data_IF_269840603890
#
_entry.id   IF_269840603890
#
_cell.length_a   1.000
_cell.length_b   1.000
_cell.length_c   1.000
_cell.angle_alpha   90.00
_cell.angle_beta   90.00
_cell.angle_gamma   90.00
#
_symmetry.space_group_name_H-M   'P 1'
#
loop_
_entity.id
_entity.type
_entity.pdbx_description
1 polymer ?
#
# COMPACT_ATOMS: atom_id res chain seq x y z
N UNK A 1 -34.68 31.39 -2.41
CA UNK A 1 -33.45 31.44 -2.15
C UNK A 1 -33.70 31.09 -0.55
N UNK A 2 -32.88 29.70 -0.84
CA UNK A 2 -33.02 29.06 0.75
C UNK A 2 -31.64 28.88 0.86
N UNK A 3 -30.64 29.42 1.91
CA UNK A 3 -29.65 29.60 2.60
C UNK A 3 -28.81 27.94 2.82
N UNK A 4 -27.56 28.67 2.04
CA UNK A 4 -26.55 27.84 2.13
C UNK A 4 -25.76 27.53 3.85
N UNK A 5 -26.53 26.03 4.08
CA UNK A 5 -26.24 25.67 5.15
C UNK A 5 -24.13 25.79 5.53
N UNK A 6 -23.33 26.16 5.77
CA UNK A 6 -22.06 25.85 5.91
C UNK A 6 -21.93 24.86 6.74
N UNK A 7 -21.12 23.61 5.95
CA UNK A 7 -20.82 22.36 7.05
C UNK A 7 -19.72 22.41 7.47
N UNK A 8 -19.51 23.33 8.86
CA UNK A 8 -18.19 23.07 9.21
C UNK A 8 -17.83 21.73 9.52
N UNK A 9 -16.62 21.43 8.64
CA UNK A 9 -15.72 19.55 9.09
C UNK A 9 -14.80 19.97 10.01
N UNK A 10 -15.13 19.17 11.07
CA UNK A 10 -14.42 19.55 11.79
C UNK A 10 -13.61 17.90 11.90
N UNK A 11 -12.29 18.29 11.62
CA UNK A 11 -11.12 17.97 11.61
C UNK A 11 -10.85 16.85 12.87
N UNK A 12 -11.61 15.90 12.98
CA UNK A 12 -11.41 14.47 13.72
C UNK A 12 -9.54 14.23 13.88
N UNK A 13 -9.59 15.14 14.74
CA UNK A 13 -7.86 14.42 14.77
C UNK A 13 -7.61 13.33 15.56
N UNK A 14 -6.98 12.46 14.34
CA UNK A 14 -7.25 11.24 14.50
C UNK A 14 -5.81 11.31 15.65
N UNK A 15 -6.02 10.55 16.95
CA UNK A 15 -5.48 10.41 18.03
C UNK A 15 -4.67 9.65 18.08
N UNK A 16 -2.95 10.29 17.39
CA UNK A 16 -1.75 9.32 17.48
C UNK A 16 -1.64 8.21 18.82
N UNK A 17 -2.41 7.80 18.62
CA UNK A 17 -2.61 6.18 19.99
C UNK A 17 -2.17 4.70 18.91
N UNK A 18 -1.39 4.31 18.14
CA UNK A 18 -0.69 3.30 17.84
C UNK A 18 0.74 3.36 17.53
N UNK A 19 1.69 4.08 18.64
CA UNK A 19 2.23 4.23 18.29
C UNK A 19 3.43 3.14 19.60
N UNK A 20 3.40 2.23 19.29
CA UNK A 20 4.40 1.86 20.72
C UNK A 20 4.33 -0.05 20.59
N UNK A 21 5.10 -0.30 19.70
CA UNK A 21 6.57 -1.43 19.89
C UNK A 21 7.09 -1.50 19.17
N UNK A 22 7.92 -0.38 18.49
CA UNK A 22 9.45 -0.05 18.23
C UNK A 22 9.47 1.28 19.12
N UNK A 23 9.81 1.49 20.58
CA UNK A 23 10.13 2.43 21.20
C UNK A 23 11.49 2.89 21.37
N UNK A 24 12.13 2.33 20.86
CA UNK A 24 14.05 2.49 21.39
C UNK A 24 14.92 2.37 20.05
N UNK A 25 14.19 1.69 18.61
CA UNK A 25 15.41 1.79 17.74
C UNK A 25 15.13 2.44 16.30
N UNK A 26 16.41 2.92 15.95
CA UNK A 26 16.01 4.32 14.82
C UNK A 26 16.60 3.94 13.71
N UNK A 27 16.94 4.56 12.76
CA UNK A 27 18.18 4.10 11.21
C UNK A 27 18.97 4.55 11.48
N UNK A 28 19.32 5.76 12.44
CA UNK A 28 20.03 6.82 12.53
C UNK A 28 20.32 7.55 11.14
N UNK A 29 19.57 7.33 10.77
CA UNK A 29 19.47 8.43 9.33
C UNK A 29 19.04 10.02 9.69
N UNK A 30 20.01 10.77 9.00
CA UNK A 30 19.48 12.28 9.37
C UNK A 30 18.56 12.71 8.52
N UNK A 31 18.06 13.82 9.21
CA UNK A 31 16.85 14.38 8.43
C UNK A 31 17.01 14.66 7.42
N UNK A 32 18.43 15.21 7.15
CA UNK A 32 19.28 16.09 6.13
C UNK A 32 20.06 15.19 4.82
N UNK A 33 19.18 13.89 4.59
CA UNK A 33 19.92 12.90 3.31
C UNK A 33 18.80 13.18 2.04
N UNK A 34 19.34 12.91 1.03
CA UNK A 34 18.37 13.11 -0.08
C UNK A 34 17.42 12.49 -0.36
N UNK A 35 16.69 13.18 -0.71
CA UNK A 35 15.06 11.93 -1.08
C UNK A 35 15.52 10.67 -1.86
N UNK A 36 15.07 9.77 -2.17
CA UNK A 36 15.41 9.04 -3.31
C UNK A 36 15.25 9.44 -4.98
N UNK A 37 15.60 8.82 -6.00
CA UNK A 37 15.70 9.09 -6.74
C UNK A 37 16.40 11.12 -7.65
N UNK A 38 16.83 11.33 -6.61
CA UNK A 38 17.12 12.36 -6.56
C UNK A 38 18.77 12.23 -7.33
N UNK A 39 19.08 10.98 -6.68
CA UNK A 39 20.72 10.92 -6.40
C UNK A 39 20.84 9.26 -7.03
N UNK A 40 21.84 8.75 -7.72
CA UNK A 40 21.91 7.42 -8.61
C UNK A 40 22.78 6.23 -7.85
N UNK A 41 22.60 6.53 -6.73
CA UNK A 41 23.47 5.42 -5.72
C UNK A 41 22.85 5.62 -3.94
N UNK A 42 23.03 4.06 -4.16
CA UNK A 42 22.18 3.71 -2.19
C UNK A 42 22.76 3.59 -1.07
N UNK A 43 22.49 4.09 0.27
CA UNK A 43 22.93 3.61 1.34
C UNK A 43 21.89 3.12 2.02
N UNK A 44 22.11 3.04 3.34
CA UNK A 44 20.81 2.44 4.27
C UNK A 44 20.09 3.80 4.74
N UNK A 45 20.23 4.84 4.49
CA UNK A 45 19.86 6.00 4.26
C UNK A 45 19.34 6.64 3.15
N UNK A 46 19.43 6.11 2.38
CA UNK A 46 18.65 6.49 1.20
C UNK A 46 18.79 4.86 -0.29
N UNK A 47 17.23 5.37 -0.29
CA UNK A 47 16.45 3.94 -1.23
C UNK A 47 17.23 4.24 -2.64
N UNK A 48 17.70 3.14 -3.06
CA UNK A 48 18.33 3.15 -4.46
C UNK A 48 19.06 1.35 -5.02
N UNK A 49 17.97 1.19 -5.48
CA UNK A 49 17.51 1.60 -7.31
C UNK A 49 16.15 1.85 -7.07
N UNK A 50 15.65 1.35 -5.71
CA UNK A 50 14.26 0.76 -5.76
C UNK A 50 13.47 2.31 -5.10
N UNK A 51 13.86 3.20 -5.34
CA UNK A 51 13.69 4.70 -5.15
C UNK A 51 11.94 4.96 -4.97
N UNK A 52 11.21 4.12 -5.95
CA UNK A 52 9.85 5.23 -6.32
C UNK A 52 9.77 3.94 -5.33
N UNK A 53 8.62 4.80 -4.63
CA UNK A 53 7.70 3.59 -3.39
C UNK A 53 6.36 3.43 -3.92
N UNK A 54 6.02 2.42 -4.51
CA UNK A 54 4.55 2.42 -5.01
C UNK A 54 3.42 1.70 -4.01
N UNK A 55 2.72 2.32 -2.96
CA UNK A 55 1.61 1.64 -2.20
C UNK A 55 0.51 1.19 -3.53
N UNK A 56 0.75 -0.10 -3.16
CA UNK A 56 -0.86 -0.61 -4.26
C UNK A 56 -2.08 -1.25 -3.70
N UNK A 57 -2.96 -0.89 -4.12
CA UNK A 57 -4.23 -1.38 -3.77
C UNK A 57 -5.07 -2.31 -4.85
N UNK A 58 -6.22 -3.16 -4.39
CA UNK A 58 -6.83 -3.79 -5.13
C UNK A 58 -8.60 -3.74 -4.88
N UNK A 59 -9.10 -3.53 -5.86
CA UNK A 59 -10.47 -3.72 -6.03
C UNK A 59 -10.90 -4.83 -5.97
N UNK A 60 -10.72 -6.26 -5.19
CA UNK A 60 -11.63 -7.33 -5.61
C UNK A 60 -12.98 -7.28 -5.39
N UNK A 61 -13.74 -7.75 -6.28
CA UNK A 61 -15.48 -7.52 -6.27
C UNK A 61 -15.80 -9.40 -5.45
N UNK A 62 -15.33 -10.37 -6.00
CA UNK A 62 -15.81 -11.69 -5.53
C UNK A 62 -14.73 -12.46 -4.37
N UNK A 63 -13.91 -11.50 -3.63
CA UNK A 63 -13.17 -12.09 -2.35
C UNK A 63 -14.49 -11.89 -1.35
N UNK A 64 -14.53 -13.30 -0.80
CA UNK A 64 -14.98 -13.51 0.60
C UNK A 64 -14.70 -12.75 1.59
N UNK A 65 -14.92 -12.03 2.53
CA UNK A 65 -15.08 -11.85 3.97
C UNK A 65 -13.94 -9.96 3.69
N UNK A 66 -13.83 -9.67 2.01
CA UNK A 66 -13.75 -8.26 1.39
C UNK A 66 -14.41 -7.15 2.50
N UNK A 67 -13.97 -6.07 3.01
CA UNK A 67 -14.83 -4.72 3.25
C UNK A 67 -15.39 -4.39 2.19
N UNK A 68 -16.62 -3.98 2.20
CA UNK A 68 -17.67 -3.82 0.95
C UNK A 68 -17.22 -2.07 0.62
N UNK A 69 -16.40 -1.86 1.70
CA UNK A 69 -16.44 -0.12 1.85
C UNK A 69 -15.06 0.39 1.66
N UNK A 70 -14.62 -1.00 1.32
CA UNK A 70 -12.71 -0.30 1.38
C UNK A 70 -12.09 -0.89 0.41
N UNK A 71 -10.81 -0.77 -0.16
CA UNK A 71 -10.22 -1.14 -0.95
C UNK A 71 -9.42 -2.33 -0.30
N UNK A 72 -8.56 -2.77 -0.51
CA UNK A 72 -7.62 -4.17 0.19
C UNK A 72 -5.88 -4.06 -0.95
N UNK A 73 -5.09 -3.90 0.45
CA UNK A 73 -3.51 -3.99 0.06
C UNK A 73 -3.30 -5.08 -1.10
N UNK A 74 -2.76 -4.73 -1.85
CA UNK A 74 -1.76 -5.70 -2.67
C UNK A 74 -0.31 -5.80 -2.53
N UNK A 75 0.38 -4.50 -2.04
CA UNK A 75 1.07 -4.14 -1.58
C UNK A 75 2.24 -2.98 -1.69
N UNK A 76 3.46 -3.19 -1.41
CA UNK A 76 4.24 -1.73 -1.46
C UNK A 76 5.91 -2.35 -1.74
N UNK A 77 5.83 -1.61 -3.03
CA UNK A 77 6.44 -2.11 -3.53
C UNK A 77 8.12 -0.88 -4.04
N UNK A 78 8.99 -1.46 -4.38
CA UNK A 78 10.02 -0.62 -4.52
C UNK A 78 10.57 -0.77 -5.97
N UNK A 79 10.36 0.15 -7.07
CA UNK A 79 9.86 0.62 -8.42
C UNK A 79 11.45 1.12 -8.44
N UNK A 80 12.37 1.31 -10.15
CA UNK A 80 13.38 1.36 -10.04
C UNK A 80 13.22 3.44 -10.61
N UNK A 81 13.78 4.12 -9.91
CA UNK A 81 13.75 5.28 -9.95
C UNK A 81 14.01 5.68 -11.96
N UNK A 82 14.32 5.11 -12.38
CA UNK A 82 14.37 5.29 -13.82
C UNK A 82 13.42 4.16 -14.42
N UNK A 83 12.58 3.64 -14.03
CA UNK A 83 11.69 3.06 -14.37
C UNK A 83 11.88 1.39 -14.35
N UNK A 84 10.67 0.31 -14.55
CA UNK A 84 11.22 -1.49 -14.04
C UNK A 84 11.20 -1.38 -12.51
N UNK A 85 11.35 -2.86 -12.09
CA UNK A 85 11.54 -3.15 -10.62
C UNK A 85 12.82 -4.15 -10.84
N UNK A 86 12.74 -4.08 -9.64
CA UNK A 86 13.38 -5.49 -9.11
C UNK A 86 12.34 -6.41 -8.58
N UNK A 87 12.86 -7.77 -8.47
CA UNK A 87 11.99 -9.11 -7.69
C UNK A 87 13.09 -10.17 -7.24
N UNK A 88 12.62 -10.99 -6.32
CA UNK A 88 13.20 -11.54 -5.78
C UNK A 88 14.76 -11.68 -5.19
N UNK A 89 15.16 -10.08 -4.56
CA UNK A 89 16.41 -9.68 -4.73
C UNK A 89 17.00 -10.54 -3.58
N UNK A 90 16.55 -11.37 -2.77
CA UNK A 90 17.76 -11.98 -1.37
C UNK A 90 16.78 -13.35 -0.85
N UNK A 91 17.15 -14.38 -1.62
CA UNK A 91 16.56 -15.37 -1.43
C UNK A 91 17.30 -15.70 -0.04
N UNK A 92 18.12 -15.28 0.44
CA UNK A 92 18.29 -15.84 1.56
C UNK A 92 17.44 -15.22 2.89
N UNK A 93 16.49 -14.07 2.73
CA UNK A 93 15.55 -13.27 3.78
C UNK A 93 14.17 -14.12 3.18
N UNK A 94 14.20 -14.86 2.46
CA UNK A 94 13.04 -15.38 2.52
C UNK A 94 12.23 -15.88 3.52
N UNK A 95 10.62 -15.71 4.28
CA UNK A 95 10.56 -16.32 5.38
C UNK A 95 8.99 -17.29 4.73
N UNK A 96 8.87 -18.14 4.99
CA UNK A 96 7.86 -19.25 5.71
C UNK A 96 6.61 -18.94 6.38
N UNK A 97 6.84 -18.10 7.29
CA UNK A 97 5.74 -17.89 9.03
C UNK A 97 5.56 -16.11 9.07
N UNK A 98 5.71 -15.70 7.98
CA UNK A 98 4.93 -13.97 8.67
C UNK A 98 4.18 -13.62 9.64
N UNK A 99 3.07 -14.85 9.59
CA UNK A 99 2.13 -14.22 10.73
C UNK A 99 2.93 -14.96 12.25
N UNK A 100 3.95 -15.67 12.59
CA UNK A 100 4.68 -16.19 13.44
C UNK A 100 6.11 -15.06 14.27
N UNK A 101 6.19 -14.63 12.61
CA UNK A 101 7.28 -13.25 12.88
C UNK A 101 6.74 -12.13 13.72
N UNK A 102 5.97 -11.54 12.51
CA UNK A 102 4.58 -10.21 13.70
C UNK A 102 4.06 -11.16 14.45
N UNK A 103 3.55 -12.27 14.95
CA UNK A 103 2.92 -12.24 16.48
C UNK A 103 4.78 -12.39 17.61
N UNK A 104 5.63 -12.78 17.24
CA UNK A 104 6.61 -12.74 17.75
C UNK A 104 6.91 -11.13 18.13
N UNK A 105 6.78 -10.61 17.36
CA UNK A 105 7.39 -9.27 17.01
C UNK A 105 6.30 -8.42 18.17
N UNK A 106 5.14 -8.70 18.65
CA UNK A 106 3.93 -8.76 19.31
C UNK A 106 3.07 -7.59 18.76
N UNK A 107 2.95 -7.32 17.15
CA UNK A 107 2.60 -6.95 16.37
C UNK A 107 0.93 -7.66 16.05
N UNK A 108 0.42 -7.89 16.84
CA UNK A 108 -1.30 -8.37 16.68
C UNK A 108 -2.36 -7.61 16.39
N UNK A 109 -2.37 -6.47 16.68
CA UNK A 109 -3.01 -5.38 15.35
C UNK A 109 -2.28 -5.10 14.55
N UNK A 110 -1.65 -5.04 13.83
CA UNK A 110 -0.96 -5.19 12.46
C UNK A 110 -1.90 -5.99 11.66
N UNK A 111 -1.25 -7.82 12.30
CA UNK A 111 -1.61 -8.98 11.78
C UNK A 111 -3.26 -9.55 11.69
N UNK A 112 -3.99 -8.49 12.90
CA UNK A 112 -5.53 -8.26 12.88
C UNK A 112 -5.55 -7.68 11.32
N UNK A 113 -5.04 -6.53 11.37
CA UNK A 113 -5.69 -5.34 10.01
C UNK A 113 -5.28 -6.04 8.92
N UNK A 114 -3.87 -7.06 8.80
CA UNK A 114 -3.49 -8.10 7.40
C UNK A 114 -4.84 -8.57 6.68
N UNK A 115 -5.04 -10.07 8.33
CA UNK A 115 -5.90 -10.54 7.92
C UNK A 115 -7.65 -9.89 7.10
N UNK A 116 -8.38 -8.35 7.39
CA UNK A 116 -9.12 -7.94 6.95
C UNK A 116 -8.98 -7.35 5.78
N UNK A 117 -7.38 -6.31 5.65
CA UNK A 117 -7.50 -5.57 4.71
C UNK A 117 -6.42 -6.16 3.47
N UNK A 118 -5.25 -7.08 4.17
CA UNK A 118 -4.18 -7.61 2.95
C UNK A 118 -4.72 -9.05 2.68
N UNK A 119 -5.81 -9.77 2.01
CA UNK A 119 -6.57 -11.01 1.48
C UNK A 119 -6.35 -11.29 0.52
N UNK A 120 -5.50 -12.59 -0.04
CA UNK A 120 -5.74 -13.25 -1.04
C UNK A 120 -6.79 -13.36 -1.81
N UNK A 121 -7.40 -13.53 -2.93
CA UNK A 121 -8.27 -14.40 -3.47
C UNK A 121 -8.28 -15.74 -4.13
N UNK A 122 -6.75 -16.09 -4.30
CA UNK A 122 -7.21 -17.24 -5.24
C UNK A 122 -5.83 -18.20 -4.09
N UNK A 123 -5.43 -17.79 -3.14
CA UNK A 123 -4.51 -18.61 -1.83
C UNK A 123 -5.00 -18.18 -0.24
N UNK A 124 -3.94 -18.44 0.05
CA UNK A 124 -4.14 -18.04 1.79
C UNK A 124 -3.25 -17.17 1.77
N UNK A 125 -3.76 -16.20 2.82
CA UNK A 125 -3.41 -14.74 3.33
C UNK A 125 -1.64 -15.29 3.30
N UNK A 126 -1.22 -16.23 4.20
CA UNK A 126 -0.06 -16.50 4.48
C UNK A 126 1.01 -16.61 3.46
N UNK A 127 0.73 -17.20 2.63
CA UNK A 127 1.19 -17.84 1.38
C UNK A 127 1.43 -16.32 0.32
N UNK A 128 0.33 -15.02 0.24
CA UNK A 128 0.70 -14.16 -0.18
C UNK A 128 1.29 -13.30 0.50
N UNK A 129 1.41 -13.00 1.48
CA UNK A 129 2.37 -12.49 2.53
C UNK A 129 4.15 -12.67 1.93
N UNK A 130 3.98 -14.10 2.29
CA UNK A 130 5.63 -14.47 1.76
C UNK A 130 5.54 -14.34 0.45
N UNK A 131 4.34 -13.82 -0.70
CA UNK A 131 4.73 -14.14 -1.77
C UNK A 131 5.28 -12.59 -2.09
N UNK A 132 4.37 -11.40 -1.15
CA UNK A 132 5.09 -9.92 -1.19
C UNK A 132 6.51 -9.62 -0.38
N UNK A 133 6.07 -10.34 0.66
CA UNK A 133 7.65 -9.86 1.06
C UNK A 133 8.73 -10.92 0.24
N UNK A 134 9.22 -11.87 -0.23
CA UNK A 134 10.21 -12.34 -0.92
C UNK A 134 10.54 -11.49 -2.57
N UNK A 135 9.16 -11.05 -3.05
CA UNK A 135 9.51 -10.65 -4.29
C UNK A 135 9.79 -9.30 -4.33
N UNK A 136 9.15 -8.63 -3.30
CA UNK A 136 9.63 -7.00 -3.17
C UNK A 136 9.50 -6.58 -1.74
N UNK A 137 9.95 -7.47 -1.15
CA UNK A 137 10.27 -6.76 0.82
C UNK A 137 11.70 -6.83 0.46
N UNK A 138 12.15 -8.05 -0.04
CA UNK A 138 13.89 -8.45 -0.16
C UNK A 138 14.45 -7.34 -0.96
N UNK A 139 13.50 -6.37 -2.22
CA UNK A 139 14.33 -5.89 -3.24
C UNK A 139 14.33 -4.54 -2.20
N UNK A 140 13.97 -3.88 -1.40
CA UNK A 140 13.90 -2.33 -0.11
C UNK A 140 15.78 -2.82 0.14
N UNK A 141 16.95 -1.52 0.01
CA UNK A 141 18.23 -1.63 0.07
C UNK A 141 18.46 -1.14 1.50
N UNK A 142 17.29 -0.02 1.80
CA UNK A 142 17.55 0.54 3.22
C UNK A 142 17.17 -0.59 4.59
N UNK A 143 16.15 -1.91 3.90
CA UNK A 143 16.20 -3.09 5.11
C UNK A 143 16.93 -4.11 4.61
N UNK A 144 18.09 -3.96 4.39
CA UNK A 144 19.21 -4.88 4.73
C UNK A 144 19.60 -4.87 5.81
N UNK A 145 19.80 -6.32 6.08
CA UNK A 145 20.09 -6.17 8.21
C UNK A 145 21.46 -5.68 8.78
N UNK A 146 22.32 -5.97 7.69
CA UNK A 146 23.74 -4.53 7.62
C UNK A 146 23.34 -3.30 7.90
N UNK A 147 21.70 -2.69 7.56
CA UNK A 147 21.41 -1.46 8.18
C UNK A 147 20.53 -0.63 9.62
N UNK A 148 20.94 -2.15 10.28
CA UNK A 148 20.55 -2.32 11.49
C UNK A 148 21.44 -2.39 12.69
N UNK A 149 21.59 -1.59 13.62
CA UNK A 149 22.24 -1.30 14.95
C UNK A 149 22.26 -2.80 15.58
N UNK A 150 21.18 -3.34 16.07
CA UNK A 150 20.41 -4.45 16.80
C UNK A 150 19.57 -5.65 15.90
N UNK A 151 20.52 -5.93 15.23
CA UNK A 151 19.77 -7.20 14.25
C UNK A 151 18.61 -8.55 14.81
N UNK A 152 18.09 -8.89 14.78
CA UNK A 152 17.18 -10.48 14.78
C UNK A 152 16.90 -10.97 13.16
N UNK A 153 16.79 -11.88 13.14
CA UNK A 153 16.46 -12.50 12.17
C UNK A 153 14.69 -11.90 11.88
N UNK A 154 14.67 -11.34 10.65
CA UNK A 154 13.46 -11.32 10.33
C UNK A 154 12.45 -9.79 10.75
N UNK A 155 13.22 -8.99 11.60
CA UNK A 155 13.05 -7.42 12.10
C UNK A 155 12.53 -6.42 10.65
N UNK A 156 13.40 -6.95 10.00
CA UNK A 156 13.32 -5.90 8.48
C UNK A 156 11.78 -6.50 7.61
N UNK A 157 11.55 -8.07 7.87
CA UNK A 157 10.27 -8.19 6.95
C UNK A 157 8.98 -7.60 7.87
N UNK A 158 9.09 -7.93 9.69
CA UNK A 158 8.13 -7.22 10.43
C UNK A 158 8.01 -5.70 10.18
N UNK A 159 9.18 -4.97 9.55
CA UNK A 159 9.02 -3.38 10.18
C UNK A 159 8.62 -3.64 8.32
N UNK A 160 8.62 -4.12 7.38
CA UNK A 160 7.73 -3.98 6.20
C UNK A 160 6.04 -3.89 5.93
N UNK A 161 5.93 -5.11 6.84
CA UNK A 161 5.02 -5.15 7.26
C UNK A 161 4.02 -4.14 7.71
N UNK A 162 4.46 -3.72 8.93
CA UNK A 162 4.11 -2.57 9.61
C UNK A 162 3.84 -1.19 8.56
N UNK A 163 4.81 -0.96 8.12
CA UNK A 163 5.09 -0.43 7.14
C UNK A 163 3.65 0.43 6.01
N UNK A 164 3.52 -1.20 5.43
CA UNK A 164 2.67 -1.26 4.51
C UNK A 164 1.42 -1.02 4.52
N UNK A 165 1.04 -1.63 5.77
CA UNK A 165 -0.21 -1.14 7.10
C UNK A 165 -0.29 0.27 6.78
N UNK A 166 0.39 0.81 7.62
CA UNK A 166 1.13 2.21 8.28
C UNK A 166 0.65 3.34 6.50
N UNK A 167 1.08 2.88 5.55
CA UNK A 167 0.99 3.60 4.55
C UNK A 167 -0.56 3.38 3.93
N UNK A 168 -0.95 1.73 3.77
CA UNK A 168 -2.40 1.92 3.52
C UNK A 168 -3.33 2.85 3.94
N UNK A 169 -3.14 2.58 5.50
CA UNK A 169 -4.14 3.66 6.30
C UNK A 169 -3.98 5.04 6.02
N UNK A 170 -3.11 5.64 5.44
CA UNK A 170 -3.01 6.69 5.38
C UNK A 170 -3.81 7.05 3.89
N UNK A 171 -4.02 6.01 2.84
CA UNK A 171 -4.18 6.46 1.77
C UNK A 171 -6.24 5.53 1.60
N UNK A 172 -7.25 6.39 2.19
CA UNK A 172 -8.55 5.41 2.34
C UNK A 172 -8.96 5.74 1.23
N UNK A 173 -8.41 5.30 -0.25
CA UNK A 173 -9.11 5.94 -1.11
C UNK A 173 -11.00 5.53 -1.71
N UNK A 174 -10.88 4.54 -0.94
CA UNK A 174 -12.42 4.47 -1.27
C UNK A 174 -13.40 5.70 -0.54
N UNK A 175 -12.93 5.75 0.95
CA UNK A 175 -13.52 6.97 1.62
C UNK A 175 -13.14 8.48 0.08
N UNK A 176 -12.46 8.37 -0.27
CA UNK A 176 -12.06 10.15 -0.68
C UNK A 176 -12.72 9.67 -2.30
N UNK A 177 -13.39 8.88 -2.54
CA UNK A 177 -14.36 8.45 -3.96
C UNK A 177 -15.58 8.91 -3.12
N UNK A 178 -15.57 8.34 -2.69
CA UNK A 178 -17.25 8.43 -2.15
C UNK A 178 -17.62 9.57 -0.91
N UNK A 179 -16.49 10.62 -0.64
CA UNK A 179 -16.98 11.74 -0.57
C UNK A 179 -16.91 12.82 -1.63
N UNK A 180 -16.49 12.10 -2.72
CA UNK A 180 -16.77 13.17 -4.13
C UNK A 180 -18.40 12.58 -5.07
N UNK A 181 -18.92 11.78 -4.44
CA UNK A 181 -20.16 10.85 -4.90
C UNK A 181 -20.00 9.97 -5.88
N UNK A 182 -18.50 9.39 -5.80
CA UNK A 182 -17.74 8.10 -6.70
C UNK A 182 -18.27 6.85 -6.07
N UNK A 183 -19.16 6.16 -5.87
CA UNK A 183 -19.18 4.54 -4.88
C UNK A 183 -19.50 3.71 -6.11
N UNK A 184 -19.35 2.50 -5.58
CA UNK A 184 -19.84 1.31 -6.46
C UNK A 184 -21.38 1.35 -6.70
N UNK A 185 -21.37 0.52 -8.26
CA UNK A 185 -22.46 0.48 -8.73
C UNK A 185 -22.63 -0.22 -9.89
N UNK A 186 -23.43 -1.05 -10.21
CA UNK A 186 -23.65 -2.01 -10.79
C UNK A 186 -23.91 -1.42 -12.36
N UNK A 187 -24.75 -0.28 -12.84
CA UNK A 187 -25.18 0.24 -13.70
C UNK A 187 -24.09 2.06 -14.08
N UNK A 188 -23.81 2.63 -13.24
CA UNK A 188 -22.75 3.70 -12.79
C UNK A 188 -21.69 3.37 -14.10
N UNK A 189 -21.28 4.29 -14.95
CA UNK A 189 -19.98 4.11 -14.95
C UNK A 189 -19.15 5.77 -14.96
N UNK A 190 -17.78 5.86 -15.07
CA UNK A 190 -16.94 6.65 -14.61
C UNK A 190 -16.17 7.14 -15.43
N UNK A 191 -15.78 8.13 -15.94
CA UNK A 191 -14.05 8.70 -16.62
C UNK A 191 -13.18 8.59 -15.78
N UNK A 192 -12.14 8.42 -16.40
CA UNK A 192 -10.95 8.46 -15.60
C UNK A 192 -10.28 9.46 -15.11
N UNK A 193 -10.03 10.90 -15.67
CA UNK A 193 -11.06 12.00 -15.24
C UNK A 193 -11.43 12.69 -13.72
N UNK A 194 -12.68 12.20 -13.73
CA UNK A 194 -13.84 11.98 -12.63
C UNK A 194 -12.49 11.35 -11.17
N UNK A 195 -12.46 10.00 -11.39
CA UNK A 195 -11.46 9.47 -10.80
C UNK A 195 -10.13 10.02 -10.00
N UNK A 196 -9.61 10.31 -10.68
CA UNK A 196 -8.34 10.86 -10.48
C UNK A 196 -8.34 12.36 -10.09
N UNK A 197 -9.51 13.59 -10.37
CA UNK A 197 -9.87 14.50 -10.21
C UNK A 197 -10.25 14.46 -8.66
N UNK A 198 -11.00 13.32 -8.29
CA UNK A 198 -11.33 13.37 -6.85
C UNK A 198 -10.55 12.60 -6.33
N UNK A 199 -9.61 12.05 -6.15
CA UNK A 199 -8.43 11.75 -5.46
C UNK A 199 -7.27 12.55 -5.22
N UNK A 200 -7.19 13.55 -6.47
CA UNK A 200 -6.06 14.44 -6.56
C UNK A 200 -6.44 15.58 -5.27
N UNK A 201 -7.47 15.65 -5.15
CA UNK A 201 -8.73 17.07 -4.79
C UNK A 201 -8.07 16.70 -3.48
N UNK A 202 -8.39 15.41 -2.93
CA UNK A 202 -8.29 14.75 -1.37
C UNK A 202 -7.12 14.80 -0.74
N UNK A 203 -6.02 13.60 -1.74
CA UNK A 203 -4.59 13.22 -1.53
C UNK A 203 -3.78 14.25 -1.77
N UNK A 204 -3.70 15.39 -2.76
CA UNK A 204 -3.10 16.29 -2.93
C UNK A 204 -1.95 16.00 -4.12
N UNK A 205 -1.69 13.99 -4.72
CA UNK A 205 -1.51 13.98 -6.05
C UNK A 205 -2.07 13.40 -6.42
N UNK A 206 -1.70 12.50 -7.53
CA UNK A 206 -2.59 11.75 -8.78
C UNK A 206 -2.01 10.42 -8.65
N UNK A 207 -2.99 9.83 -8.17
CA UNK A 207 -2.66 7.91 -8.91
C UNK A 207 -2.91 7.68 -9.64
N UNK A 208 -2.28 6.21 -10.24
CA UNK A 208 -2.64 5.73 -11.87
C UNK A 208 -3.76 4.77 -10.96
N UNK A 209 -4.53 4.55 -12.38
CA UNK A 209 -5.33 2.68 -12.18
C UNK A 209 -5.30 2.06 -12.73
N UNK A 210 -4.84 0.58 -13.06
CA UNK A 210 -5.28 -0.53 -13.62
C UNK A 210 -6.43 -0.85 -13.83
N UNK A 211 -7.14 -1.44 -14.70
CA UNK A 211 -8.05 -1.76 -15.18
C UNK A 211 -8.27 -3.15 -16.32
N UNK A 212 -9.43 -3.75 -15.40
CA UNK A 212 -9.53 -5.32 -15.91
C UNK A 212 -10.62 -5.20 -16.57
N UNK A 213 -10.22 -5.02 -18.27
CA UNK A 213 -11.52 -4.29 -19.27
C UNK A 213 -12.04 -3.43 -19.48
N UNK A 214 -13.28 -3.18 -18.63
CA UNK A 214 -14.06 -1.86 -18.13
C UNK A 214 -13.77 -1.51 -16.56
N UNK A 215 -13.35 -2.59 -15.96
CA UNK A 215 -13.78 -2.52 -14.46
C UNK A 215 -12.32 -1.94 -13.70
N UNK A 216 -12.52 -1.08 -13.04
CA UNK A 216 -11.20 -0.56 -11.89
C UNK A 216 -10.77 -1.27 -11.56
N UNK A 217 -9.55 -2.12 -11.11
CA UNK A 217 -9.15 -2.84 -10.41
C UNK A 217 -8.41 -2.77 -9.84
N UNK A 218 -6.95 -1.97 -9.97
CA UNK A 218 -5.81 -1.77 -9.06
C UNK A 218 -5.48 -0.41 -9.02
N UNK A 219 -5.19 0.23 -8.05
CA UNK A 219 -4.63 1.60 -7.93
C UNK A 219 -3.05 1.75 -7.59
N UNK A 220 -2.27 2.63 -7.86
CA UNK A 220 -0.89 3.26 -7.55
C UNK A 220 -0.66 4.30 -7.44
N UNK A 221 -0.04 4.02 -5.65
CA UNK A 221 0.14 5.53 -4.79
C UNK A 221 1.83 5.44 -4.94
N UNK A 222 2.04 6.41 -5.12
CA UNK A 222 3.70 6.95 -5.65
C UNK A 222 3.97 7.42 -4.14
N UNK A 223 5.55 7.52 -3.79
CA UNK A 223 5.87 8.28 -3.34
C UNK A 223 7.31 7.74 -3.35
N UNK A 224 8.78 9.09 -3.30
CA UNK A 224 9.74 8.81 -2.57
C UNK A 224 10.11 9.06 -1.56
N UNK A 225 11.32 8.06 -0.93
CA UNK A 225 11.17 8.11 -0.07
C UNK A 225 12.56 8.90 0.38
N UNK A 226 12.54 10.16 2.19
CA UNK A 226 13.56 10.52 2.78
C UNK A 226 14.11 9.59 3.50
N UNK A 227 15.59 9.29 3.88
CA UNK A 227 15.66 8.25 4.88
C UNK A 227 15.66 6.47 4.55
N UNK A 228 15.52 6.30 5.29
CA UNK A 228 15.64 4.63 5.74
C UNK A 228 13.22 4.34 5.46
N UNK A 229 13.35 3.17 4.99
CA UNK A 229 11.83 2.75 5.17
C UNK A 229 11.34 2.40 6.25
N UNK A 230 12.35 2.34 7.24
CA UNK A 230 12.04 1.64 8.73
C UNK A 230 11.41 3.41 9.38
N UNK A 231 11.89 4.35 9.25
CA UNK A 231 11.72 5.98 10.15
C UNK A 231 11.49 6.80 9.39
N UNK A 232 12.10 6.54 8.07
CA UNK A 232 12.11 8.10 7.13
C UNK A 232 10.71 8.07 6.49
N UNK A 233 10.74 9.59 5.49
CA UNK A 233 9.80 9.87 5.42
C UNK A 233 9.32 9.41 4.31
N UNK A 234 8.25 9.39 4.00
CA UNK A 234 7.55 8.84 2.53
C UNK A 234 6.99 10.26 2.00
N UNK A 235 7.38 10.82 0.73
CA UNK A 235 6.75 11.93 0.36
C UNK A 235 6.14 11.50 -0.90
N UNK A 236 4.67 11.73 -1.05
CA UNK A 236 3.52 11.63 -1.68
C UNK A 236 4.08 12.40 -3.16
N UNK A 237 3.93 11.80 -4.45
CA UNK A 237 4.09 12.26 -6.16
C UNK A 237 2.78 11.81 -6.70
N UNK A 238 2.97 13.05 -7.73
CA UNK A 238 2.08 12.41 -8.99
C UNK A 238 2.41 10.91 -9.82
N UNK A 239 1.54 10.33 -9.84
CA UNK A 239 1.88 9.11 -10.45
C UNK A 239 2.76 9.51 -12.02
N UNK A 240 4.22 8.90 -12.07
CA UNK A 240 5.19 9.31 -13.25
C UNK A 240 4.83 8.92 -14.39
N UNK A 241 4.93 9.67 -15.30
CA UNK A 241 4.76 9.48 -16.78
C UNK A 241 6.17 7.83 -17.53
N UNK A 242 7.14 7.53 -16.31
CA UNK A 242 7.39 6.62 -16.82
C UNK A 242 6.90 5.10 -16.02
N UNK A 243 6.26 5.49 -15.21
CA UNK A 243 5.52 4.26 -14.82
C UNK A 243 5.05 3.21 -15.32
N UNK A 244 5.26 1.75 -15.11
CA UNK A 244 4.53 0.76 -15.34
C UNK A 244 4.26 -0.40 -14.77
N UNK A 245 3.50 -0.06 -14.09
CA UNK A 245 2.10 -0.41 -13.04
C UNK A 245 0.69 -0.28 -13.48
N UNK A 246 0.24 0.94 -14.06
CA UNK A 246 -0.98 1.25 -14.45
C UNK A 246 -1.17 2.16 -16.33
N UNK A 247 -2.09 2.42 -16.19
CA UNK A 247 -2.20 3.58 -17.25
C UNK A 247 -3.06 2.68 -18.26
N UNK A 248 -3.83 1.66 -18.26
CA UNK A 248 -4.49 0.64 -18.98
C UNK A 248 -5.79 1.30 -19.48
N UNK A 249 -6.17 1.46 -18.35
CA UNK A 249 -8.14 2.55 -18.22
C UNK A 249 -8.78 3.18 -19.66
N UNK A 250 -9.67 3.05 -19.82
CA UNK A 250 -10.21 3.74 -20.93
C UNK A 250 -10.26 4.92 -20.25
N UNK A 251 -10.43 6.46 -21.11
CA UNK A 251 -10.74 7.85 -20.44
C UNK A 251 -12.29 7.84 -20.11
N UNK A 252 -13.57 6.57 -20.48
CA UNK A 252 -14.86 6.67 -20.26
C UNK A 252 -14.99 5.47 -19.99
N UNK A 253 -16.26 5.61 -19.32
CA UNK A 253 -17.07 4.25 -19.32
C UNK A 253 -16.49 2.90 -18.59
N UNK A 254 -15.32 3.27 -17.73
CA UNK A 254 -14.96 2.95 -16.64
C UNK A 254 -16.12 2.49 -15.52
N UNK A 255 -15.89 1.09 -14.59
CA UNK A 255 -17.15 0.63 -13.88
C UNK A 255 -16.10 0.44 -12.64
N UNK A 256 -16.67 1.11 -11.90
CA UNK A 256 -16.80 0.40 -9.92
C UNK A 256 -17.65 -0.50 -9.68
N UNK A 257 -17.92 -2.00 -9.61
CA UNK A 257 -18.78 -2.51 -9.48
C UNK A 257 -18.78 -2.87 -7.91
N UNK A 258 -19.52 -3.20 -7.57
CA UNK A 258 -19.94 -3.37 -6.06
C UNK A 258 -19.53 -4.70 -6.08
N UNK A 259 -18.52 -5.00 -4.72
CA UNK A 259 -18.29 -6.24 -3.95
C UNK A 259 -19.15 -6.86 -3.71
N UNK A 260 -18.97 -8.27 -3.69
CA UNK A 260 -20.36 -9.25 -3.36
C UNK A 260 -20.43 -9.21 -1.69
N UNK A 261 -20.99 -8.88 -1.25
CA UNK A 261 -21.69 -9.00 0.14
C UNK A 261 -21.87 -10.96 0.60
N UNK A 262 -21.23 -10.96 1.40
CA UNK A 262 -20.57 -12.21 2.09
C UNK A 262 -21.71 -13.73 1.10
N UNK A 263 -20.58 -14.24 0.81
CA UNK A 263 -20.80 -15.78 0.25
C UNK A 263 -19.81 -16.64 1.20
N UNK A 264 -20.36 -17.05 2.37
CA UNK A 264 -19.41 -18.04 3.06
C UNK A 264 -18.56 -19.07 2.15
N UNK A 265 -17.18 -18.82 1.95
CA UNK A 265 -16.56 -20.30 1.27
C UNK A 265 -17.29 -21.54 1.77
N UNK A 266 -18.09 -22.47 1.59
CA UNK A 266 -18.47 -23.90 1.90
C UNK A 266 -17.11 -24.21 1.74
N UNK A 267 -16.33 -24.66 3.10
CA UNK A 267 -14.95 -25.38 3.10
C UNK A 267 -14.92 -25.97 1.87
N UNK A 268 -13.66 -26.03 1.36
CA UNK A 268 -12.67 -26.63 0.32
C UNK A 268 -12.27 -27.41 2.05
N UNK A 269 -12.50 -28.79 2.35
CA UNK A 269 -11.70 -29.58 3.26
C UNK A 269 -10.43 -29.09 2.85
N UNK A 270 -9.62 -29.68 4.20
CA UNK A 270 -8.38 -29.88 4.05
C UNK A 270 -7.86 -31.05 3.68
N UNK A 271 -7.48 -31.53 2.81
CA UNK A 271 -6.34 -32.87 1.99
C UNK A 271 -4.89 -32.77 2.28
#
# INVERSE_FOLDING_TARGET
>A
MLPATLITFTLVAVTAAQQNVFNTASSGCSTDVPVSCDENSGSCCVEYPGGLITQTQFWDTDVPDSPSDSWTIHGLWPDNCNGGFQENCDKSRDYKDITTLLTNAGLTDTLDFMNTYWISDDETNEKFWEHEWSTHGTCYSTLKPTCFSDYNTGDEAVLFFQTAVRVFQSLPTYQWLADAGITPDSDQTYTLEELTSALKQSSGVTPEFECSGKNINSIFWYFNLKGSLYDGQLVPIDAPESSIRGGNCASSGLKYPPKQSGSVRAGKDEF
#
